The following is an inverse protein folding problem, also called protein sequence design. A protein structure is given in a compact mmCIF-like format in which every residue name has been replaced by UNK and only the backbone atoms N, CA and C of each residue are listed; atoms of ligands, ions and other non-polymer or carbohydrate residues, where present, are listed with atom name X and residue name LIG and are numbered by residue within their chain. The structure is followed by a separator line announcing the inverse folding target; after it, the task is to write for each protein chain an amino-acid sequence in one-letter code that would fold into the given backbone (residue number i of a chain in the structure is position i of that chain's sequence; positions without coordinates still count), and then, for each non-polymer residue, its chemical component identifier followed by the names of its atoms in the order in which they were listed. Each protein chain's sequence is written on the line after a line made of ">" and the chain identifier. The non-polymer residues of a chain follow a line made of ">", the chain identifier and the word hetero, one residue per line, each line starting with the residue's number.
data_IF_633148099630
#
_entry.id   IF_633148099630
#
_cell.length_a   1.000
_cell.length_b   1.000
_cell.length_c   1.000
_cell.angle_alpha   90.00
_cell.angle_beta   90.00
_cell.angle_gamma   90.00
#
_symmetry.space_group_name_H-M   'P 1'
#
loop_
_entity.id
_entity.type
_entity.pdbx_description
1 polymer ?
#
# COMPACT_ATOMS: atom_id res chain seq x y z
N UNK A 1 30.20 -17.66 4.44
CA UNK A 1 29.78 -18.00 6.16
C UNK A 1 28.86 -19.46 6.16
N UNK A 2 28.43 -19.24 5.15
CA UNK A 2 27.17 -20.38 5.43
C UNK A 2 28.21 -22.27 4.80
N UNK A 3 28.82 -21.81 3.79
CA UNK A 3 29.80 -23.01 3.55
C UNK A 3 30.86 -23.29 3.86
N UNK A 4 31.28 -21.88 5.08
CA UNK A 4 32.18 -22.62 5.91
C UNK A 4 32.23 -23.38 7.32
N UNK A 5 31.33 -23.15 7.60
CA UNK A 5 30.67 -23.19 8.69
C UNK A 5 29.52 -24.64 9.15
N UNK A 6 28.84 -24.86 8.10
CA UNK A 6 28.08 -25.89 7.75
C UNK A 6 28.32 -27.19 6.82
N UNK A 7 29.57 -27.29 5.88
CA UNK A 7 30.16 -28.31 5.59
C UNK A 7 31.52 -28.48 5.63
N UNK A 8 31.86 -28.71 6.60
CA UNK A 8 33.22 -29.30 6.95
C UNK A 8 34.06 -30.16 6.81
N UNK A 9 33.46 -31.36 5.53
CA UNK A 9 33.60 -31.96 5.05
C UNK A 9 34.27 -32.10 3.26
N UNK A 10 35.02 -31.76 2.76
CA UNK A 10 35.97 -31.23 1.73
C UNK A 10 34.85 -32.61 0.57
N UNK A 11 34.54 -33.85 1.26
CA UNK A 11 34.01 -34.70 0.22
C UNK A 11 32.32 -34.86 0.05
N UNK A 12 31.82 -33.52 0.83
CA UNK A 12 30.15 -33.38 0.78
C UNK A 12 30.28 -31.79 -0.02
N UNK A 13 31.25 -31.09 -0.09
CA UNK A 13 31.12 -29.91 -1.01
C UNK A 13 30.71 -30.31 -2.51
N UNK A 14 30.98 -31.28 -3.25
CA UNK A 14 30.74 -31.60 -4.48
C UNK A 14 29.20 -31.82 -4.97
N UNK A 15 28.98 -32.50 -3.96
CA UNK A 15 27.18 -32.32 -4.54
C UNK A 15 26.47 -31.73 -3.49
N UNK A 16 26.55 -30.49 -3.13
CA UNK A 16 25.57 -29.95 -2.41
C UNK A 16 26.03 -28.82 -2.87
N UNK A 17 25.05 -27.78 -3.36
CA UNK A 17 24.80 -26.38 -3.84
C UNK A 17 24.19 -25.55 -3.03
N UNK A 18 24.67 -24.85 -2.44
CA UNK A 18 23.96 -23.94 -1.17
C UNK A 18 23.24 -22.39 -2.50
N UNK A 19 21.95 -22.42 -2.17
CA UNK A 19 21.22 -20.94 -3.39
C UNK A 19 20.61 -20.23 -1.55
N UNK A 20 20.98 -18.96 -1.60
CA UNK A 20 20.45 -18.25 -0.90
C UNK A 20 20.33 -16.83 -2.00
N UNK A 21 19.67 -15.91 -1.76
CA UNK A 21 18.91 -14.52 -1.79
C UNK A 21 18.87 -13.60 -1.11
N UNK A 22 19.47 -12.39 -1.14
CA UNK A 22 19.93 -11.05 -0.39
C UNK A 22 18.91 -10.05 -0.88
N UNK A 23 18.26 -9.70 0.29
CA UNK A 23 17.16 -8.64 0.07
C UNK A 23 17.67 -7.36 0.35
N UNK A 24 18.25 -6.71 -0.84
CA UNK A 24 18.86 -5.57 -0.20
C UNK A 24 17.98 -4.55 -0.09
N UNK A 25 16.90 -4.34 -0.93
CA UNK A 25 15.73 -3.21 -0.69
C UNK A 25 14.28 -4.15 -1.71
N UNK A 26 13.10 -3.61 -1.22
CA UNK A 26 12.24 -4.66 -1.48
C UNK A 26 11.62 -4.08 -3.20
N UNK A 27 12.39 -3.38 -3.59
CA UNK A 27 12.21 -3.16 -5.31
C UNK A 27 12.91 -3.95 -6.24
N UNK A 28 14.09 -4.83 -5.61
CA UNK A 28 14.51 -5.51 -6.21
C UNK A 28 14.12 -7.14 -5.75
N UNK A 29 13.22 -7.62 -4.90
CA UNK A 29 13.11 -8.53 -4.49
C UNK A 29 12.46 -9.34 -5.60
N UNK A 30 11.60 -9.04 -6.43
CA UNK A 30 11.07 -9.93 -7.66
C UNK A 30 12.07 -10.85 -8.21
N UNK A 31 13.68 -9.71 -8.80
CA UNK A 31 14.38 -9.93 -9.17
C UNK A 31 15.35 -11.09 -8.70
N UNK A 32 15.76 -10.64 -7.37
CA UNK A 32 16.32 -12.01 -6.86
C UNK A 32 16.04 -13.07 -6.75
N UNK A 33 14.18 -13.36 -6.24
CA UNK A 33 13.68 -14.69 -6.11
C UNK A 33 13.75 -15.52 -7.42
N UNK A 34 13.90 -14.68 -8.31
CA UNK A 34 13.79 -15.37 -10.17
C UNK A 34 15.17 -15.46 -9.83
N UNK A 35 16.03 -15.41 -9.60
CA UNK A 35 17.68 -15.62 -9.51
C UNK A 35 17.74 -17.05 -8.51
N UNK A 36 17.58 -16.43 -7.81
CA UNK A 36 17.46 -17.75 -6.63
C UNK A 36 16.34 -18.98 -7.00
N UNK A 37 15.10 -18.85 -7.71
CA UNK A 37 14.62 -20.20 -8.36
C UNK A 37 15.36 -21.03 -9.65
N UNK A 38 15.41 -19.59 -10.25
CA UNK A 38 16.78 -20.83 -11.24
C UNK A 38 17.62 -21.25 -11.16
N UNK A 39 18.66 -21.05 -9.87
CA UNK A 39 19.57 -21.55 -9.21
C UNK A 39 19.11 -22.71 -8.90
N UNK A 40 18.00 -22.76 -8.15
CA UNK A 40 17.85 -24.29 -7.55
C UNK A 40 17.16 -24.84 -8.67
N UNK A 41 16.76 -24.43 -9.98
CA UNK A 41 16.29 -25.18 -10.53
C UNK A 41 17.79 -25.72 -11.33
N UNK A 42 18.36 -24.85 -11.65
CA UNK A 42 19.64 -25.35 -12.42
C UNK A 42 20.52 -26.59 -11.64
N UNK A 43 20.48 -26.28 -10.39
CA UNK A 43 21.61 -27.60 -9.66
C UNK A 43 20.23 -29.11 -9.19
N UNK A 44 18.76 -28.40 -9.19
CA UNK A 44 18.04 -30.15 -9.17
C UNK A 44 18.32 -30.48 -10.91
N UNK A 45 18.51 -29.94 -12.21
CA UNK A 45 18.76 -30.56 -12.91
C UNK A 45 19.99 -31.24 -13.31
N UNK A 46 20.84 -30.91 -12.42
CA UNK A 46 22.43 -31.10 -12.64
C UNK A 46 22.57 -32.25 -11.52
N UNK A 47 21.40 -33.08 -10.81
CA UNK A 47 21.37 -33.78 -9.79
C UNK A 47 22.26 -33.58 -8.60
N UNK A 48 22.40 -32.27 -8.20
CA UNK A 48 22.95 -32.21 -6.62
C UNK A 48 22.10 -31.72 -5.91
N UNK A 49 22.75 -31.86 -4.32
CA UNK A 49 21.83 -31.74 -3.51
C UNK A 49 21.69 -30.23 -3.37
N UNK A 50 20.58 -29.79 -2.65
CA UNK A 50 20.45 -28.39 -2.76
C UNK A 50 19.93 -27.76 -1.40
N UNK A 51 20.83 -27.04 -0.69
CA UNK A 51 20.54 -26.65 0.56
C UNK A 51 19.82 -24.81 0.02
N UNK A 52 18.58 -24.91 -0.08
CA UNK A 52 18.16 -23.09 -0.36
C UNK A 52 17.77 -22.74 1.10
N UNK A 53 18.54 -21.43 1.17
CA UNK A 53 18.02 -20.54 2.33
C UNK A 53 16.71 -19.45 1.49
N UNK A 54 15.71 -19.07 2.62
CA UNK A 54 14.80 -18.41 2.31
C UNK A 54 14.24 -17.89 3.23
N UNK A 55 13.73 -16.59 3.43
CA UNK A 55 12.94 -15.91 4.11
C UNK A 55 12.00 -16.61 5.06
N UNK A 56 10.83 -17.05 3.60
CA UNK A 56 9.71 -17.30 4.17
C UNK A 56 9.94 -18.75 3.00
N UNK A 57 8.73 -19.71 3.30
CA UNK A 57 8.79 -20.97 2.38
C UNK A 57 8.08 -20.37 1.33
N UNK A 58 7.03 -19.03 1.28
CA UNK A 58 6.65 -19.16 0.24
C UNK A 58 7.31 -18.37 -1.36
N UNK A 59 9.08 -17.82 -0.43
CA UNK A 59 10.00 -17.62 -1.79
C UNK A 59 10.77 -18.91 -2.23
N UNK A 60 10.24 -20.22 -2.07
CA UNK A 60 10.65 -21.14 -3.01
C UNK A 60 9.57 -21.50 -4.27
N UNK A 61 10.30 -21.51 -5.03
CA UNK A 61 9.90 -22.30 -6.53
C UNK A 61 8.36 -23.13 -6.08
N UNK A 62 7.73 -23.22 -7.04
CA UNK A 62 6.61 -24.81 -6.55
C UNK A 62 7.17 -26.05 -6.73
N UNK A 63 7.95 -25.88 -7.84
CA UNK A 63 9.11 -27.57 -7.55
C UNK A 63 10.06 -27.33 -6.59
N UNK A 64 10.54 -26.24 -6.06
CA UNK A 64 11.12 -26.50 -4.76
C UNK A 64 10.50 -26.89 -3.59
N UNK A 65 9.43 -26.27 -3.43
CA UNK A 65 8.44 -26.58 -1.99
C UNK A 65 7.81 -27.92 -2.32
N UNK A 66 8.30 -28.28 -3.37
CA UNK A 66 7.43 -30.28 -3.58
C UNK A 66 9.24 -30.84 -3.38
N UNK A 67 10.01 -30.66 -3.51
CA UNK A 67 11.18 -31.51 -3.51
C UNK A 67 11.90 -31.74 -2.27
N UNK A 68 10.95 -30.59 -1.02
CA UNK A 68 12.13 -30.48 0.31
C UNK A 68 11.67 -31.67 0.74
N UNK A 69 13.22 -32.52 1.49
CA UNK A 69 13.50 -33.11 2.04
C UNK A 69 13.17 -32.93 3.79
N UNK A 70 14.10 -31.74 4.10
CA UNK A 70 14.29 -31.64 5.42
C UNK A 70 13.83 -30.19 5.37
N UNK A 71 12.82 -29.55 6.12
CA UNK A 71 12.70 -28.24 6.74
C UNK A 71 13.28 -27.90 8.07
N UNK A 72 14.22 -27.22 8.13
CA UNK A 72 14.99 -26.48 9.04
C UNK A 72 14.43 -24.86 9.31
N UNK A 73 14.06 -24.65 10.32
CA UNK A 73 14.19 -23.10 10.81
C UNK A 73 15.15 -22.43 11.40
N UNK A 74 15.35 -21.23 11.22
CA UNK A 74 16.77 -21.01 11.91
C UNK A 74 16.35 -20.53 13.12
N UNK A 75 16.91 -20.75 14.27
CA UNK A 75 16.45 -19.70 15.29
C UNK A 75 16.48 -18.13 15.13
N UNK A 76 16.16 -17.63 16.17
CA UNK A 76 16.72 -16.10 16.42
C UNK A 76 18.50 -16.32 17.02
N UNK A 77 19.54 -15.39 16.48
CA UNK A 77 20.59 -15.47 17.03
C UNK A 77 20.76 -15.57 18.63
N UNK A 78 20.82 -16.72 19.09
CA UNK A 78 21.48 -16.34 20.80
C UNK A 78 22.98 -17.03 20.96
N UNK A 79 23.10 -16.14 22.28
CA UNK A 79 24.20 -16.39 22.97
C UNK A 79 25.43 -17.89 22.38
N UNK A 80 24.52 -19.00 22.77
CA UNK A 80 24.24 -20.39 22.52
C UNK A 80 25.06 -20.73 20.97
N UNK A 81 24.19 -20.19 19.96
CA UNK A 81 24.87 -20.23 18.59
C UNK A 81 25.68 -19.14 17.92
N UNK A 82 25.79 -17.86 18.82
CA UNK A 82 27.46 -17.20 18.90
C UNK A 82 28.53 -18.00 18.43
N UNK A 83 28.30 -18.76 20.26
CA UNK A 83 29.39 -19.60 20.95
C UNK A 83 29.84 -20.60 20.10
N UNK A 84 29.01 -21.24 19.26
CA UNK A 84 28.68 -22.38 18.45
C UNK A 84 29.28 -21.84 17.51
N UNK A 85 29.27 -20.84 16.58
CA UNK A 85 29.99 -20.16 15.53
C UNK A 85 31.26 -19.60 15.89
N UNK A 86 31.51 -19.38 16.89
CA UNK A 86 33.01 -19.19 17.30
C UNK A 86 33.72 -20.59 17.42
N UNK A 87 33.24 -21.30 17.83
CA UNK A 87 34.00 -22.68 17.86
C UNK A 87 34.18 -23.16 16.50
N UNK A 88 33.90 -22.82 15.58
CA UNK A 88 33.75 -23.31 14.14
C UNK A 88 34.75 -22.23 13.67
N UNK A 89 35.24 -20.46 14.05
CA UNK A 89 35.39 -19.85 12.64
C UNK A 89 36.36 -19.36 13.44
N UNK A 90 36.73 -19.24 14.68
CA UNK A 90 37.53 -18.71 15.89
C UNK A 90 38.84 -18.90 16.85
N UNK A 91 38.24 -20.77 16.35
CA UNK A 91 39.13 -21.79 17.00
C UNK A 91 39.72 -22.31 16.07
N UNK A 92 41.06 -22.48 16.80
CA UNK A 92 42.05 -23.62 15.67
C UNK A 92 41.33 -24.91 16.80
N UNK A 93 41.63 -24.93 17.65
CA UNK A 93 40.95 -26.02 18.71
C UNK A 93 39.51 -26.69 18.53
N UNK A 94 39.13 -25.86 18.65
CA UNK A 94 37.48 -26.22 18.67
C UNK A 94 37.22 -26.07 19.96
N UNK A 95 38.08 -25.75 21.24
CA UNK A 95 37.60 -25.16 22.45
C UNK A 95 37.97 -23.53 22.48
N UNK A 96 36.56 -23.27 23.00
CA UNK A 96 36.62 -21.65 23.74
C UNK A 96 36.52 -21.39 24.86
N UNK A 97 36.65 -20.38 25.52
CA UNK A 97 36.15 -19.71 27.13
C UNK A 97 34.85 -19.51 27.03
N UNK A 98 33.80 -20.33 27.43
CA UNK A 98 32.71 -20.21 27.15
C UNK A 98 31.90 -19.48 28.35
N UNK A 99 32.18 -19.50 29.61
CA UNK A 99 32.31 -18.82 30.96
C UNK A 99 32.46 -17.14 30.33
N UNK A 100 33.05 -16.90 29.90
CA UNK A 100 34.32 -15.89 29.55
C UNK A 100 33.51 -15.15 28.33
N UNK A 101 33.15 -15.85 27.42
CA UNK A 101 32.02 -14.95 26.67
C UNK A 101 30.45 -14.98 26.71
N UNK A 102 29.82 -16.05 28.11
CA UNK A 102 28.65 -15.58 28.36
C UNK A 102 28.28 -14.45 29.21
N UNK A 103 29.50 -14.27 30.24
CA UNK A 103 30.29 -12.52 30.67
C UNK A 103 30.07 -11.75 29.77
N UNK A 104 30.45 -11.49 28.17
CA UNK A 104 30.60 -10.72 27.79
C UNK A 104 29.74 -10.26 26.26
N UNK A 105 29.39 -11.76 26.14
CA UNK A 105 28.34 -11.25 24.81
C UNK A 105 26.79 -10.38 25.56
N UNK A 106 26.25 -9.47 24.29
CA UNK A 106 24.66 -8.99 24.56
C UNK A 106 24.10 -10.12 25.36
N UNK A 107 22.79 -10.04 25.56
CA UNK A 107 21.47 -10.81 26.55
C UNK A 107 21.00 -11.53 24.92
N UNK A 108 20.09 -12.23 24.67
CA UNK A 108 19.35 -13.33 23.90
C UNK A 108 18.74 -12.15 23.38
N UNK A 109 17.97 -11.49 23.84
CA UNK A 109 17.19 -10.76 23.75
C UNK A 109 17.62 -9.37 22.72
N UNK A 110 18.98 -9.07 22.71
CA UNK A 110 19.29 -8.19 22.03
C UNK A 110 19.85 -8.74 20.84
N UNK A 111 20.39 -9.99 20.84
CA UNK A 111 21.25 -10.66 19.71
C UNK A 111 20.43 -11.12 18.65
N UNK A 112 19.08 -11.10 19.42
CA UNK A 112 18.00 -11.58 18.31
C UNK A 112 17.51 -10.67 17.44
N UNK A 113 17.56 -9.40 18.08
CA UNK A 113 17.02 -8.05 17.56
C UNK A 113 18.10 -7.24 16.68
N UNK A 114 19.52 -7.52 16.64
CA UNK A 114 20.93 -7.44 16.20
C UNK A 114 20.70 -7.30 14.60
N UNK A 115 20.91 -6.26 13.70
CA UNK A 115 20.81 -6.47 12.00
C UNK A 115 21.90 -7.50 11.69
N UNK A 116 22.10 -8.17 10.89
CA UNK A 116 22.60 -9.09 10.49
C UNK A 116 24.21 -8.19 9.86
N UNK A 117 24.21 -7.04 9.20
CA UNK A 117 25.41 -6.55 8.45
C UNK A 117 26.30 -6.33 10.40
N UNK A 118 26.06 -6.17 11.13
CA UNK A 118 26.44 -5.63 12.17
C UNK A 118 27.02 -6.79 12.89
N UNK A 119 26.25 -8.29 12.58
CA UNK A 119 26.86 -8.88 13.26
C UNK A 119 28.03 -10.03 12.17
N UNK A 120 27.80 -9.57 11.15
CA UNK A 120 28.62 -10.08 10.49
C UNK A 120 29.52 -9.48 10.51
N UNK A 121 29.90 -7.71 10.57
CA UNK A 121 31.10 -6.97 10.92
C UNK A 121 31.62 -7.34 12.47
N UNK A 122 31.24 -7.95 13.31
CA UNK A 122 31.38 -7.74 14.58
C UNK A 122 32.48 -9.34 14.26
N UNK A 123 31.72 -10.48 13.29
CA UNK A 123 32.72 -11.90 13.03
C UNK A 123 33.79 -11.30 12.65
N UNK A 124 34.21 -10.30 11.88
CA UNK A 124 36.05 -9.98 11.32
C UNK A 124 36.74 -9.58 12.23
N UNK A 125 36.33 -9.98 14.06
CA UNK A 125 37.33 -10.02 14.86
C UNK A 125 38.27 -10.86 14.93
N UNK A 126 40.25 -10.68 15.34
CA UNK A 126 40.87 -11.52 15.18
C UNK A 126 40.71 -12.62 16.60
N UNK A 127 39.93 -12.62 17.45
CA UNK A 127 39.78 -13.28 18.76
C UNK A 127 38.14 -13.59 18.59
N UNK A 128 38.18 -14.90 19.48
CA UNK A 128 36.48 -14.99 20.16
C UNK A 128 36.15 -13.80 20.59
N UNK A 129 37.17 -13.44 22.11
CA UNK A 129 36.93 -12.29 22.83
C UNK A 129 36.38 -11.02 22.14
N UNK A 130 37.30 -11.13 21.13
CA UNK A 130 37.23 -9.48 20.38
C UNK A 130 36.01 -9.65 19.65
N UNK A 131 35.49 -10.81 19.31
CA UNK A 131 34.14 -10.78 18.13
C UNK A 131 32.60 -10.43 19.54
N UNK A 132 33.12 -10.71 20.66
CA UNK A 132 32.46 -11.33 21.44
C UNK A 132 32.45 -9.35 22.19
N UNK A 133 33.30 -9.01 22.25
CA UNK A 133 33.51 -7.19 22.56
C UNK A 133 32.77 -6.37 21.52
N UNK A 134 32.95 -6.80 20.09
CA UNK A 134 32.17 -6.09 19.10
C UNK A 134 31.00 -6.14 19.12
N UNK A 135 29.94 -7.50 19.62
CA UNK A 135 28.89 -7.27 19.68
C UNK A 135 28.39 -6.82 20.69
N UNK A 136 29.27 -6.63 21.98
CA UNK A 136 28.73 -5.87 22.69
C UNK A 136 28.67 -4.43 22.57
N UNK A 137 29.61 -4.06 22.03
CA UNK A 137 29.82 -2.31 21.57
C UNK A 137 28.62 -2.08 20.95
N UNK A 138 27.66 -2.76 20.03
CA UNK A 138 26.76 -2.59 19.23
C UNK A 138 25.91 -2.29 20.36
N UNK A 139 25.26 -1.18 20.40
CA UNK A 139 24.37 -0.73 20.78
C UNK A 139 23.05 -1.05 20.54
N UNK A 140 22.75 -2.00 20.87
CA UNK A 140 21.00 -2.06 20.26
C UNK A 140 20.64 -1.20 21.04
N UNK A 141 20.44 -0.26 20.72
CA UNK A 141 19.15 0.14 20.74
C UNK A 141 18.19 -0.59 19.67
N UNK A 142 17.05 -1.16 20.28
CA UNK A 142 16.24 -1.77 19.82
C UNK A 142 15.83 -0.28 18.41
N UNK A 143 15.73 -0.68 17.29
CA UNK A 143 15.90 0.29 16.22
C UNK A 143 14.52 0.58 17.20
N UNK A 144 14.26 1.91 16.98
CA UNK A 144 12.93 2.71 17.16
C UNK A 144 12.53 1.89 15.89
N UNK A 145 11.82 0.97 15.67
CA UNK A 145 10.63 0.89 14.33
C UNK A 145 10.41 2.79 14.63
N UNK A 146 11.65 3.28 13.63
CA UNK A 146 10.91 4.76 13.03
C UNK A 146 10.44 4.08 11.44
N UNK A 147 9.48 3.77 12.16
CA UNK A 147 8.39 3.87 11.70
C UNK A 147 8.19 5.97 11.38
N UNK A 148 9.17 6.36 10.72
CA UNK A 148 8.67 8.01 9.90
C UNK A 148 7.04 7.60 10.41
N UNK A 149 6.49 8.78 11.27
CA UNK A 149 5.46 8.20 12.11
C UNK A 149 4.74 8.27 10.71
N UNK A 150 4.02 7.06 10.57
CA UNK A 150 3.11 6.66 9.45
C UNK A 150 2.21 7.52 9.28
N UNK A 151 2.10 7.95 7.91
CA UNK A 151 0.83 8.84 7.57
C UNK A 151 -0.12 8.85 8.53
N UNK A 152 -1.06 9.90 9.05
CA UNK A 152 -1.68 9.72 9.94
C UNK A 152 -2.80 10.87 9.25
N UNK A 153 -4.09 10.63 10.15
CA UNK A 153 -5.15 11.66 9.19
C UNK A 153 -5.11 13.07 9.63
N UNK A 154 -4.05 13.07 10.33
CA UNK A 154 -3.50 14.75 10.75
C UNK A 154 -2.63 15.00 9.77
N UNK A 155 -2.62 14.49 8.82
CA UNK A 155 -1.40 14.37 7.29
C UNK A 155 -2.54 14.86 6.45
N UNK A 156 -3.75 14.19 6.55
CA UNK A 156 -4.84 14.32 5.51
C UNK A 156 -5.49 15.68 5.36
N UNK A 157 -4.58 16.72 4.29
CA UNK A 157 -5.08 17.85 4.16
C UNK A 157 -6.06 17.85 3.19
N UNK A 158 -7.07 18.90 3.57
CA UNK A 158 -8.18 19.33 2.36
C UNK A 158 -9.19 18.48 1.88
N UNK A 159 -9.43 17.91 3.08
CA UNK A 159 -10.96 16.59 3.11
C UNK A 159 -11.30 16.57 4.42
N UNK A 160 -11.56 17.54 4.91
CA UNK A 160 -11.90 17.05 6.42
C UNK A 160 -13.39 16.70 6.76
N UNK A 161 -14.36 16.74 5.96
CA UNK A 161 -15.30 15.39 6.13
C UNK A 161 -14.75 13.85 5.97
N UNK A 162 -14.39 13.92 5.27
CA UNK A 162 -13.47 12.24 4.95
C UNK A 162 -12.12 12.15 6.29
N UNK A 163 -11.91 12.85 6.91
CA UNK A 163 -10.76 12.92 7.90
C UNK A 163 -11.59 12.64 9.08
N UNK A 164 -12.67 13.06 9.59
CA UNK A 164 -13.76 13.29 10.47
C UNK A 164 -14.79 11.73 10.55
N UNK A 165 -15.32 11.29 9.43
CA UNK A 165 -15.72 10.13 9.04
C UNK A 165 -14.57 8.70 9.15
N UNK A 166 -13.61 9.24 9.02
CA UNK A 166 -12.28 7.89 9.42
C UNK A 166 -11.80 7.74 10.90
N UNK A 167 -11.49 9.32 11.05
CA UNK A 167 -11.56 9.07 12.57
C UNK A 167 -12.74 8.65 13.64
N UNK A 168 -14.14 8.41 13.62
CA UNK A 168 -14.69 7.84 13.89
C UNK A 168 -14.42 6.20 14.36
N UNK A 169 -13.80 5.67 13.04
CA UNK A 169 -13.51 4.64 12.88
C UNK A 169 -12.17 3.67 13.86
N UNK A 170 -11.13 5.24 14.01
CA UNK A 170 -10.06 4.81 14.65
C UNK A 170 -10.28 5.28 16.10
N UNK A 171 -11.37 6.15 16.49
CA UNK A 171 -12.24 6.03 18.08
C UNK A 171 -12.80 4.31 17.96
N UNK A 172 -13.70 4.05 17.38
CA UNK A 172 -14.52 3.19 17.60
C UNK A 172 -13.19 1.81 17.62
N UNK A 173 -12.20 1.53 17.16
CA UNK A 173 -11.43 0.74 17.00
C UNK A 173 -10.60 0.76 18.50
N UNK A 174 -10.22 1.78 18.99
CA UNK A 174 -9.83 2.05 20.64
C UNK A 174 -10.39 1.62 21.57
N UNK A 175 -11.98 1.85 21.43
CA UNK A 175 -12.71 1.55 21.99
C UNK A 175 -13.02 -0.07 22.20
N UNK A 176 -13.02 -0.76 21.11
CA UNK A 176 -12.44 -2.47 20.93
C UNK A 176 -11.61 -2.60 21.62
N UNK A 177 -10.03 -1.70 21.50
CA UNK A 177 -9.10 -2.87 22.16
C UNK A 177 -9.28 -2.19 23.66
N UNK A 178 -10.16 -1.69 23.89
CA UNK A 178 -10.48 -1.06 25.80
C UNK A 178 -11.24 -1.99 26.11
N UNK A 179 -11.58 -3.05 25.03
CA UNK A 179 -13.15 -4.04 25.69
C UNK A 179 -14.60 -2.99 26.13
N UNK A 180 -14.49 -2.09 25.64
CA UNK A 180 -15.69 -0.76 25.87
C UNK A 180 -16.74 -1.28 24.88
N UNK A 181 -16.17 -1.92 23.53
CA UNK A 181 -17.21 -1.73 22.18
C UNK A 181 -17.10 -3.52 21.18
N UNK A 182 -18.13 -4.02 21.47
CA UNK A 182 -18.35 -5.59 20.70
C UNK A 182 -17.93 -5.13 19.20
N UNK A 183 -16.93 -5.91 18.73
CA UNK A 183 -16.21 -5.47 16.81
C UNK A 183 -17.83 -5.65 15.58
N UNK A 184 -18.86 -6.30 16.44
CA UNK A 184 -19.90 -6.40 15.63
C UNK A 184 -20.87 -4.94 15.64
N UNK A 185 -20.40 -4.23 16.34
CA UNK A 185 -21.38 -2.79 16.42
C UNK A 185 -19.86 -1.44 15.51
N UNK A 186 -18.92 -2.19 15.25
CA UNK A 186 -18.11 -1.35 14.63
C UNK A 186 -18.51 -1.62 12.96
N UNK A 187 -18.15 -0.24 12.48
CA UNK A 187 -18.52 -0.12 10.75
C UNK A 187 -17.49 -0.82 10.29
N UNK A 188 -16.62 -1.59 10.15
CA UNK A 188 -15.54 -2.24 9.96
C UNK A 188 -15.33 -2.32 8.63
N UNK A 189 -16.21 -1.88 7.60
CA UNK A 189 -16.29 -1.66 5.81
C UNK A 189 -16.54 -0.14 5.16
N UNK A 190 -15.29 0.27 4.36
CA UNK A 190 -15.38 1.30 3.51
C UNK A 190 -15.19 1.30 2.38
N UNK A 191 -16.22 2.04 1.11
CA UNK A 191 -16.06 2.22 -0.10
C UNK A 191 -15.68 3.77 0.04
N UNK A 192 -14.52 3.85 -0.66
CA UNK A 192 -13.77 5.45 -1.13
C UNK A 192 -14.38 5.46 -2.65
N UNK A 193 -15.10 6.41 -3.15
CA UNK A 193 -15.44 6.43 -4.19
C UNK A 193 -14.82 8.47 -4.65
N UNK A 194 -14.47 8.24 -5.79
CA UNK A 194 -14.50 9.76 -6.55
C UNK A 194 -13.40 9.60 -7.64
N UNK A 195 -13.22 11.38 -8.18
CA UNK A 195 -11.73 11.20 -8.88
C UNK A 195 -10.77 10.41 -8.82
N UNK A 196 -9.72 10.33 -9.68
CA UNK A 196 -8.40 9.62 -9.85
C UNK A 196 -7.21 11.36 -8.76
N UNK A 197 -6.36 10.79 -8.01
CA UNK A 197 -5.62 11.57 -7.31
C UNK A 197 -6.02 12.23 -6.12
N UNK A 198 -7.13 12.17 -5.90
CA UNK A 198 -7.33 12.89 -4.51
C UNK A 198 -7.75 12.41 -3.77
N UNK A 199 -6.62 10.87 -3.06
CA UNK A 199 -5.88 10.95 -2.21
C UNK A 199 -6.76 9.78 -1.25
N UNK A 200 -7.29 8.79 -2.13
CA UNK A 200 -8.01 7.84 -1.74
C UNK A 200 -7.13 6.64 -1.06
N UNK A 201 -5.85 6.19 -1.49
CA UNK A 201 -4.95 5.11 -0.84
C UNK A 201 -4.51 5.90 0.05
N UNK A 202 -4.28 6.95 -0.03
CA UNK A 202 -3.24 7.97 0.74
C UNK A 202 -4.36 8.17 2.38
N UNK A 203 -5.54 8.12 1.81
CA UNK A 203 -6.73 8.12 3.26
C UNK A 203 -6.28 6.89 3.67
N UNK A 204 -6.29 5.75 3.22
CA UNK A 204 -6.19 4.46 3.79
C UNK A 204 -5.07 4.30 4.10
N UNK A 205 -4.04 4.35 3.97
CA UNK A 205 -2.79 4.02 4.89
C UNK A 205 -2.54 5.12 5.77
N UNK A 206 -3.37 6.76 5.70
CA UNK A 206 -3.48 7.82 6.90
C UNK A 206 -3.97 6.61 8.08
N UNK A 207 -5.28 6.38 8.06
CA UNK A 207 -6.14 5.68 8.71
C UNK A 207 -5.03 4.43 9.72
N UNK A 208 -4.83 3.91 8.88
CA UNK A 208 -3.64 2.49 9.29
C UNK A 208 -2.66 3.36 10.15
N UNK A 209 -1.77 4.64 10.08
CA UNK A 209 -1.01 5.03 10.79
C UNK A 209 -1.25 5.46 11.81
N UNK A 210 -3.06 6.09 12.06
CA UNK A 210 -3.69 6.66 12.93
C UNK A 210 -4.32 5.73 13.71
N UNK A 211 -4.47 4.31 13.56
CA UNK A 211 -4.71 3.10 14.73
C UNK A 211 -3.82 2.90 15.01
N UNK A 212 -2.29 2.84 14.52
CA UNK A 212 -1.14 1.93 14.44
C UNK A 212 -1.02 0.81 14.30
N UNK A 213 -2.21 0.37 13.19
CA UNK A 213 -2.45 -0.89 12.51
C UNK A 213 -1.55 -1.39 11.24
N UNK A 214 -1.47 -2.82 11.18
CA UNK A 214 -0.80 -2.73 9.59
C UNK A 214 -1.60 -2.69 8.52
N UNK A 215 -0.60 -2.28 7.68
CA UNK A 215 -1.66 -1.93 5.91
C UNK A 215 -1.00 -3.07 5.39
N UNK A 216 -2.27 -3.32 4.76
CA UNK A 216 -1.86 -4.26 3.75
C UNK A 216 -2.50 -4.09 2.50
N UNK A 217 -2.21 -3.61 1.26
CA UNK A 217 -2.79 -3.53 -0.17
C UNK A 217 -2.83 -3.63 -1.08
N UNK A 218 -3.84 -4.29 -1.67
CA UNK A 218 -4.11 -5.55 -2.77
C UNK A 218 -4.87 -4.76 -4.08
N UNK A 219 -4.78 -5.27 -5.39
CA UNK A 219 -5.39 -4.38 -6.41
C UNK A 219 -5.81 -5.67 -7.29
N UNK A 220 -6.56 -5.63 -8.04
CA UNK A 220 -7.03 -6.47 -9.57
C UNK A 220 -5.31 -6.84 -10.15
N UNK A 221 -4.80 -5.87 -10.55
CA UNK A 221 -3.06 -5.72 -11.14
C UNK A 221 -2.35 -6.96 -10.42
N UNK A 222 -1.99 -6.71 -9.18
CA UNK A 222 -0.70 -6.97 -8.40
C UNK A 222 -1.42 -8.69 -8.45
N UNK A 223 -2.49 -9.21 -8.02
CA UNK A 223 -2.82 -10.34 -7.89
C UNK A 223 -2.86 -10.92 -9.31
N UNK A 224 -2.99 -10.39 -10.59
CA UNK A 224 -3.16 -10.70 -11.78
C UNK A 224 -1.54 -10.88 -12.26
N UNK A 225 -0.66 -10.50 -11.46
CA UNK A 225 0.67 -10.70 -11.85
C UNK A 225 1.22 -12.11 -11.15
N UNK A 226 0.82 -12.73 -10.69
CA UNK A 226 0.84 -14.50 -10.19
C UNK A 226 0.72 -15.24 -11.40
N UNK A 227 -0.64 -15.10 -12.16
CA UNK A 227 -0.24 -15.87 -13.61
C UNK A 227 -1.98 -16.01 -14.06
N UNK A 228 -1.96 -17.33 -13.53
CA UNK A 228 -3.13 -18.39 -14.08
C UNK A 228 -4.06 -18.19 -12.89
N UNK A 229 -5.63 -18.00 -12.94
CA UNK A 229 -6.89 -17.77 -12.23
C UNK A 229 -6.29 -18.70 -10.64
N UNK A 230 -5.63 -19.56 -10.68
CA UNK A 230 -5.48 -20.47 -9.13
C UNK A 230 -4.35 -19.46 -8.32
N UNK A 231 -3.23 -18.81 -9.02
CA UNK A 231 -2.37 -17.95 -8.16
C UNK A 231 -2.89 -16.91 -7.98
N UNK A 232 -3.98 -16.14 -8.79
CA UNK A 232 -4.44 -14.73 -8.46
C UNK A 232 -5.35 -15.09 -6.90
N UNK A 233 -6.03 -16.52 -7.09
CA UNK A 233 -6.55 -16.78 -5.82
C UNK A 233 -5.96 -16.93 -4.54
N UNK A 234 -5.28 -17.41 -4.89
CA UNK A 234 -3.88 -17.66 -3.46
C UNK A 234 -3.09 -16.49 -3.47
N UNK A 235 -2.63 -15.21 -4.26
CA UNK A 235 -2.04 -14.32 -3.70
C UNK A 235 -3.54 -13.25 -3.18
N UNK A 236 -4.48 -13.12 -3.58
CA UNK A 236 -5.59 -12.92 -2.83
C UNK A 236 -5.68 -13.39 -1.20
N UNK A 237 -6.04 -14.85 -1.19
CA UNK A 237 -5.73 -15.33 0.01
C UNK A 237 -4.68 -15.39 1.23
N UNK A 238 -3.37 -15.10 0.33
CA UNK A 238 -2.22 -14.59 1.37
C UNK A 238 -2.28 -13.21 1.78
N UNK A 239 -2.65 -12.42 0.99
CA UNK A 239 -2.79 -10.86 1.28
C UNK A 239 -4.31 -10.60 2.49
N UNK A 240 -5.33 -11.42 2.78
CA UNK A 240 -6.24 -12.04 3.27
C UNK A 240 -5.65 -12.24 5.03
N UNK A 241 -5.10 -13.50 5.07
CA UNK A 241 -3.98 -14.16 5.89
C UNK A 241 -3.67 -12.91 6.25
N UNK A 242 -2.44 -12.21 5.72
CA UNK A 242 -1.62 -11.31 6.50
C UNK A 242 -2.19 -10.23 7.03
N UNK A 243 -3.57 -9.87 6.66
CA UNK A 243 -4.39 -8.77 7.19
C UNK A 243 -4.64 -9.52 8.75
N UNK A 244 -5.50 -10.52 8.42
CA UNK A 244 -5.90 -11.35 9.96
C UNK A 244 -4.79 -11.67 10.82
N UNK A 245 -3.41 -11.74 10.60
CA UNK A 245 -2.55 -12.56 11.27
C UNK A 245 -1.89 -11.28 12.26
N UNK A 246 -2.07 -9.83 11.28
CA UNK A 246 -1.48 -8.70 12.00
C UNK A 246 -2.48 -7.90 12.49
N UNK A 247 -3.82 -8.32 13.19
CA UNK A 247 -4.81 -7.58 13.36
C UNK A 247 -4.46 -6.67 14.70
N UNK A 248 -4.72 -5.56 15.02
CA UNK A 248 -5.50 -4.81 13.83
C UNK A 248 -4.57 -4.32 12.69
N UNK A 249 -5.51 -4.22 11.40
CA UNK A 249 -4.82 -4.46 10.72
C UNK A 249 -5.83 -3.45 9.39
N UNK A 250 -5.78 -3.02 8.42
CA UNK A 250 -6.33 -2.28 7.48
C UNK A 250 -6.24 -2.97 6.46
N UNK A 251 -7.38 -3.63 5.38
CA UNK A 251 -7.29 -4.32 4.28
C UNK A 251 -7.40 -3.58 3.15
N UNK A 252 -6.33 -2.99 2.24
CA UNK A 252 -7.11 -2.07 1.43
C UNK A 252 -7.01 -2.54 0.01
N UNK A 253 -7.85 -1.86 -0.73
CA UNK A 253 -8.38 -2.78 -2.13
C UNK A 253 -8.49 -1.45 -3.37
N UNK A 254 -7.35 -1.30 -3.95
CA UNK A 254 -6.97 -0.28 -4.86
C UNK A 254 -8.00 -0.52 -6.05
N UNK A 255 -8.46 0.24 -7.14
CA UNK A 255 -9.42 -0.08 -7.93
C UNK A 255 -10.37 -1.16 -8.28
N UNK A 256 -11.21 -0.95 -7.51
CA UNK A 256 -11.84 -2.43 -6.96
C UNK A 256 -13.06 -2.21 -8.57
N UNK A 257 -13.03 -1.05 -9.33
CA UNK A 257 -13.50 -0.93 -10.64
C UNK A 257 -13.12 -1.76 -11.89
N UNK A 258 -11.85 -2.34 -10.99
CA UNK A 258 -11.18 -3.48 -12.57
C UNK A 258 -11.83 -5.06 -12.24
N UNK A 259 -12.66 -5.14 -10.85
CA UNK A 259 -13.26 -6.12 -11.13
C UNK A 259 -14.60 -6.54 -11.54
N UNK A 260 -14.87 -4.78 -12.09
CA UNK A 260 -16.31 -4.81 -12.44
C UNK A 260 -17.41 -4.87 -14.07
N UNK A 261 -16.31 -5.44 -14.68
CA UNK A 261 -17.40 -5.48 -16.09
C UNK A 261 -17.80 -6.79 -16.39
N UNK A 262 -19.22 -7.14 -15.67
CA UNK A 262 -19.95 -8.23 -16.32
C UNK A 262 -20.62 -7.65 -17.95
N UNK A 263 -19.00 -8.05 -18.43
CA UNK A 263 -19.88 -7.63 -20.06
C UNK A 263 -20.93 -8.73 -20.67
N UNK A 264 -22.04 -8.44 -21.45
CA UNK A 264 -23.23 -9.35 -21.50
C UNK A 264 -23.09 -10.62 -22.59
N UNK A 265 -21.44 -10.73 -22.58
CA UNK A 265 -20.96 -11.82 -23.64
C UNK A 265 -20.20 -13.00 -23.05
N UNK A 266 -20.79 -14.07 -23.32
CA UNK A 266 -20.45 -15.22 -22.70
C UNK A 266 -19.24 -16.02 -23.28
N UNK A 267 -17.92 -14.95 -23.04
CA UNK A 267 -16.58 -15.69 -23.71
C UNK A 267 -16.12 -16.48 -22.46
N UNK A 268 -14.71 -17.18 -22.77
CA UNK A 268 -13.84 -17.84 -21.84
C UNK A 268 -13.34 -16.95 -20.76
N UNK A 269 -12.97 -15.22 -21.29
CA UNK A 269 -13.18 -14.45 -20.39
C UNK A 269 -14.15 -13.86 -19.10
N UNK A 270 -14.94 -14.44 -19.43
CA UNK A 270 -16.14 -13.75 -18.56
C UNK A 270 -16.28 -14.99 -17.50
N UNK A 271 -16.11 -16.16 -17.96
CA UNK A 271 -16.64 -17.12 -16.99
C UNK A 271 -14.80 -16.85 -15.95
N UNK A 272 -13.65 -16.46 -16.15
CA UNK A 272 -12.97 -16.10 -15.35
C UNK A 272 -12.82 -14.63 -14.42
N UNK A 273 -13.73 -14.00 -14.72
CA UNK A 273 -13.93 -12.40 -14.27
C UNK A 273 -15.09 -12.83 -12.85
N UNK A 274 -16.03 -14.01 -13.47
CA UNK A 274 -17.22 -14.42 -12.48
C UNK A 274 -16.33 -15.38 -11.48
N UNK A 275 -15.76 -16.03 -12.11
CA UNK A 275 -14.88 -16.42 -10.90
C UNK A 275 -13.66 -15.67 -9.37
N UNK A 276 -12.74 -14.65 -10.21
CA UNK A 276 -12.50 -14.00 -9.90
C UNK A 276 -13.45 -12.89 -8.57
N UNK A 277 -14.81 -12.53 -9.43
CA UNK A 277 -15.47 -11.68 -8.57
C UNK A 277 -15.94 -12.41 -7.75
N UNK A 278 -16.65 -13.70 -7.60
CA UNK A 278 -16.90 -14.74 -6.35
C UNK A 278 -15.94 -15.06 -5.21
N UNK A 279 -14.48 -15.13 -5.48
CA UNK A 279 -13.69 -15.18 -4.91
C UNK A 279 -13.11 -13.69 -3.74
N UNK A 280 -13.40 -13.05 -4.59
CA UNK A 280 -12.83 -11.06 -3.85
C UNK A 280 -14.29 -11.63 -3.41
N UNK A 281 -15.79 -11.63 -3.44
CA UNK A 281 -17.17 -11.45 -2.63
C UNK A 281 -16.76 -12.63 -1.44
N UNK A 282 -16.29 -13.77 -1.62
CA UNK A 282 -16.00 -14.96 -0.45
C UNK A 282 -14.97 -14.04 0.77
N UNK A 283 -14.19 -13.52 0.03
CA UNK A 283 -12.78 -13.12 1.22
C UNK A 283 -13.71 -11.65 1.09
N UNK A 284 -14.11 -11.17 0.91
CA UNK A 284 -14.84 -9.75 1.80
C UNK A 284 -15.74 -10.34 3.03
N UNK A 285 -16.08 -10.94 2.18
CA UNK A 285 -17.59 -12.02 3.97
C UNK A 285 -16.20 -12.23 4.82
N UNK A 286 -15.51 -13.33 4.53
CA UNK A 286 -15.24 -13.17 5.81
C UNK A 286 -13.79 -12.18 6.34
N UNK A 287 -13.76 -11.32 5.39
CA UNK A 287 -12.74 -10.21 6.39
C UNK A 287 -13.76 -9.19 7.36
N UNK A 288 -14.77 -9.00 6.95
CA UNK A 288 -15.72 -8.04 7.35
C UNK A 288 -16.52 -9.31 9.05
N UNK A 289 -16.41 -10.32 9.07
CA UNK A 289 -16.19 -11.22 9.86
C UNK A 289 -14.87 -11.55 10.89
N UNK A 290 -14.16 -11.04 10.29
CA UNK A 290 -12.93 -10.90 11.57
C UNK A 290 -12.52 -9.90 12.04
N UNK A 291 -12.45 -9.81 13.05
CA UNK A 291 -12.04 -9.40 14.17
C UNK A 291 -10.76 -8.24 14.15
N UNK A 292 -10.54 -7.58 14.33
CA UNK A 292 -9.47 -6.12 14.28
C UNK A 292 -9.27 -6.13 12.85
N UNK A 293 -10.26 -6.19 11.78
CA UNK A 293 -9.70 -5.99 10.44
C UNK A 293 -10.77 -4.34 9.95
N UNK A 294 -10.08 -4.00 9.74
CA UNK A 294 -10.88 -2.69 8.81
C UNK A 294 -10.53 -3.19 7.37
N UNK A 295 -11.53 -2.90 6.63
CA UNK A 295 -11.55 -3.14 5.24
C UNK A 295 -11.80 -1.92 4.13
N UNK A 296 -10.97 -1.27 3.54
CA UNK A 296 -11.49 -0.52 2.83
C UNK A 296 -11.08 -0.57 1.27
N UNK A 297 -11.85 0.05 0.48
CA UNK A 297 -11.43 -0.49 -1.63
C UNK A 297 -12.15 1.19 -1.80
N UNK A 298 -10.73 1.14 -2.93
CA UNK A 298 -11.22 2.41 -3.81
C UNK A 298 -11.24 2.17 -4.84
N UNK A 299 -12.30 3.26 -5.67
CA UNK A 299 -12.77 3.30 -7.20
C UNK A 299 -12.56 4.62 -7.52
N UNK A 300 -12.68 4.42 -8.94
CA UNK A 300 -12.80 5.77 -9.70
C UNK A 300 -13.87 5.55 -9.95
N UNK A 301 -14.53 4.56 -10.40
CA UNK A 301 -15.88 4.43 -10.91
C UNK A 301 -16.86 3.66 -10.82
N UNK A 302 -17.40 4.52 -9.59
CA UNK A 302 -18.90 3.79 -9.04
C UNK A 302 -19.65 3.10 -9.74
N UNK A 303 -20.35 3.47 -10.75
CA UNK A 303 -21.50 2.61 -11.76
C UNK A 303 -20.64 1.35 -13.02
N UNK A 304 -19.28 1.17 -12.81
CA UNK A 304 -18.71 0.18 -13.18
C UNK A 304 -18.56 -0.96 -12.56
N UNK A 305 -18.44 -0.68 -11.18
CA UNK A 305 -18.32 -2.00 -10.32
C UNK A 305 -19.76 -2.81 -10.23
N UNK A 306 -19.93 -3.62 -10.30
CA UNK A 306 -20.67 -4.95 -10.19
C UNK A 306 -21.65 -4.66 -8.79
N UNK A 307 -22.75 -4.28 -8.98
CA UNK A 307 -24.02 -4.35 -7.64
C UNK A 307 -23.53 -5.03 -6.68
N UNK A 308 -23.33 -6.76 -7.14
CA UNK A 308 -23.04 -7.64 -5.75
C UNK A 308 -21.92 -7.25 -5.02
N UNK A 309 -21.03 -6.36 -5.08
CA UNK A 309 -19.58 -6.30 -4.74
C UNK A 309 -19.76 -5.05 -3.64
N UNK A 310 -20.82 -4.03 -3.79
CA UNK A 310 -21.25 -3.20 -3.32
C UNK A 310 -23.04 -2.88 -2.29
N UNK A 311 -23.22 -4.24 -2.64
CA UNK A 311 -24.69 -4.67 -1.44
C UNK A 311 -23.95 -4.45 0.06
N UNK A 312 -25.60 -3.63 0.67
CA UNK A 312 -25.21 -4.29 2.00
C UNK A 312 -24.75 -5.61 2.82
N UNK A 313 -24.47 -5.22 3.73
CA UNK A 313 -23.19 -6.39 4.30
C UNK A 313 -21.78 -6.81 3.92
N UNK A 314 -21.83 -5.87 2.74
CA UNK A 314 -20.04 -5.86 2.13
C UNK A 314 -19.21 -4.38 2.46
N UNK A 315 -19.54 -3.22 2.24
CA UNK A 315 -19.03 -1.85 2.78
C UNK A 315 -20.12 -1.14 3.36
N UNK A 316 -20.47 -1.30 4.67
CA UNK A 316 -20.99 -0.39 5.46
C UNK A 316 -21.21 0.98 5.47
N UNK A 317 -20.33 1.67 4.48
CA UNK A 317 -19.75 3.14 4.17
C UNK A 317 -19.55 3.42 3.25
N UNK A 318 -19.86 4.31 2.23
CA UNK A 318 -19.75 4.93 1.33
C UNK A 318 -19.19 5.95 1.21
N UNK A 319 -18.09 6.52 1.51
CA UNK A 319 -17.18 8.01 1.16
C UNK A 319 -17.17 8.31 -0.17
N UNK A 320 -17.65 9.81 -0.44
CA UNK A 320 -17.49 10.05 -1.69
C UNK A 320 -16.26 11.26 -1.58
N UNK A 321 -14.75 11.07 -2.14
CA UNK A 321 -13.91 11.90 -1.93
C UNK A 321 -14.06 13.29 -3.37
N UNK A 322 -14.20 13.95 -3.27
CA UNK A 322 -14.15 15.03 -4.52
C UNK A 322 -12.86 15.91 -4.66
N UNK A 323 -12.77 16.67 -5.27
CA UNK A 323 -11.95 18.02 -5.43
C UNK A 323 -11.98 18.36 -4.46
N UNK A 324 -10.76 18.85 -3.51
CA UNK A 324 -10.23 19.95 -2.61
C UNK A 324 -11.25 21.35 -2.72
N UNK A 325 -11.97 21.83 -2.15
CA UNK A 325 -11.88 23.10 -2.04
C UNK A 325 -10.72 23.87 -1.84
N UNK A 326 -11.37 25.00 -1.95
CA UNK A 326 -10.18 26.70 -2.17
C UNK A 326 -9.43 26.56 -1.47
N UNK A 327 -9.59 26.45 0.14
CA UNK A 327 -8.71 26.22 1.15
C UNK A 327 -7.92 25.11 1.35
N UNK A 328 -8.79 23.96 1.07
CA UNK A 328 -7.85 22.58 0.94
C UNK A 328 -6.98 22.25 0.10
N UNK A 329 -7.29 22.65 -1.37
CA UNK A 329 -6.25 22.80 -2.18
C UNK A 329 -4.78 23.57 -1.79
N UNK A 330 -5.10 25.03 -1.26
CA UNK A 330 -4.16 25.77 -0.62
C UNK A 330 -3.25 25.12 0.38
N UNK A 331 -4.36 24.30 1.32
CA UNK A 331 -3.42 23.52 1.98
C UNK A 331 -2.79 21.96 1.78
N UNK A 332 -3.00 21.91 0.67
CA UNK A 332 -2.11 20.78 0.31
C UNK A 332 -1.02 21.03 -0.44
N UNK A 333 -1.27 21.93 -1.28
CA UNK A 333 -0.17 22.53 -1.94
C UNK A 333 1.09 22.87 -1.18
N UNK A 334 0.93 23.63 -0.01
CA UNK A 334 1.34 24.23 1.34
C UNK A 334 2.02 22.95 1.92
N UNK A 335 1.45 22.19 2.23
CA UNK A 335 2.21 20.94 2.87
C UNK A 335 3.79 20.01 2.34
N UNK A 336 3.13 20.33 0.51
CA UNK A 336 4.07 19.68 -0.24
C UNK A 336 4.78 20.65 -0.30
N UNK A 337 4.86 21.47 -0.24
CA UNK A 337 6.18 23.03 -0.47
C UNK A 337 6.85 23.23 0.72
N UNK A 338 5.78 22.75 1.83
CA UNK A 338 7.43 22.53 3.16
C UNK A 338 7.84 24.13 3.03
N UNK A 339 7.35 25.28 3.30
CA UNK A 339 7.66 26.61 3.02
C UNK A 339 6.50 27.29 3.46
N UNK A 340 6.45 27.63 5.11
CA UNK A 340 5.21 28.24 5.11
C UNK A 340 4.86 29.97 4.79
N UNK A 341 6.33 30.70 4.26
CA UNK A 341 6.27 32.04 4.33
C UNK A 341 6.07 32.33 2.93
N UNK A 342 5.19 31.65 2.12
CA UNK A 342 4.63 31.53 0.86
C UNK A 342 3.39 32.27 0.48
N UNK A 343 3.37 33.14 -0.06
CA UNK A 343 1.64 33.66 0.02
C UNK A 343 1.09 33.25 -1.40
N UNK A 344 0.15 32.26 -0.76
CA UNK A 344 -0.73 31.69 -2.31
C UNK A 344 -2.48 32.23 -2.57
N UNK A 345 -2.46 33.52 -2.02
CA UNK A 345 -3.70 34.25 -1.78
C UNK A 345 -4.25 34.70 -3.07
N UNK A 346 -2.97 35.04 -4.25
CA UNK A 346 -3.38 35.41 -5.38
C UNK A 346 -3.29 34.13 -6.73
N UNK A 347 -3.22 32.55 -5.45
CA UNK A 347 -3.10 31.56 -7.00
C UNK A 347 -4.13 30.93 -5.96
N UNK A 348 -4.38 30.88 -5.46
CA UNK A 348 -6.10 30.09 -4.72
C UNK A 348 -7.26 29.63 -5.55
N UNK A 349 -7.61 31.04 -6.33
CA UNK A 349 -8.50 30.55 -7.58
C UNK A 349 -8.54 30.19 -8.50
N UNK A 350 -6.72 29.93 -9.04
CA UNK A 350 -6.42 28.50 -9.81
C UNK A 350 -5.88 27.60 -9.16
N UNK A 351 -6.39 27.12 -8.02
CA UNK A 351 -5.61 26.06 -7.54
C UNK A 351 -7.71 24.83 -7.50
N UNK A 352 -8.43 25.99 -7.35
CA UNK A 352 -9.81 24.78 -8.26
C UNK A 352 -9.58 24.37 -8.58
N UNK A 353 -10.63 23.06 -8.49
CA UNK A 353 -10.39 21.95 -9.54
C UNK A 353 -9.54 21.01 -9.70
N UNK A 354 -7.94 21.13 -8.94
CA UNK A 354 -6.78 20.36 -9.37
C UNK A 354 -7.07 18.72 -8.12
N UNK A 355 -6.93 18.09 -8.29
CA UNK A 355 -6.66 17.02 -7.75
C UNK A 355 -5.45 16.94 -6.78
N UNK A 356 -5.27 16.28 -5.86
CA UNK A 356 -4.23 16.03 -4.87
C UNK A 356 -3.00 15.98 -5.44
N UNK A 357 -3.05 14.91 -6.41
CA UNK A 357 -1.58 14.61 -7.48
C UNK A 357 -1.54 15.61 -7.97
N UNK A 358 -2.15 16.49 -8.61
CA UNK A 358 -1.92 17.74 -9.50
C UNK A 358 -0.92 18.81 -8.52
N UNK A 359 -1.72 18.96 -7.45
CA UNK A 359 -0.95 19.77 -6.78
C UNK A 359 0.55 19.57 -5.67
N UNK A 360 0.68 17.96 -5.97
CA UNK A 360 1.55 17.50 -5.41
C UNK A 360 2.80 17.82 -6.54
N UNK A 361 2.01 17.56 -7.96
CA UNK A 361 3.05 17.77 -9.02
C UNK A 361 3.46 18.93 -9.45
N UNK A 362 2.79 19.95 -9.00
CA UNK A 362 2.86 21.48 -8.75
C UNK A 362 4.03 21.86 -7.99
N UNK A 363 4.30 21.67 -6.46
CA UNK A 363 4.96 21.17 -5.85
C UNK A 363 5.97 20.97 -6.19
N UNK A 364 6.50 19.62 -6.53
CA UNK A 364 7.73 19.32 -7.06
C UNK A 364 8.13 20.14 -8.40
N UNK A 365 7.53 20.51 -9.29
CA UNK A 365 8.15 20.91 -10.37
C UNK A 365 8.54 21.98 -9.98
N UNK A 366 8.45 23.22 -9.02
CA UNK A 366 8.65 24.78 -8.59
C UNK A 366 9.45 24.89 -7.99
N UNK A 367 9.90 23.52 -6.69
CA UNK A 367 11.20 23.04 -6.00
C UNK A 367 12.53 22.88 -7.21
N UNK A 368 11.80 21.81 -8.15
CA UNK A 368 12.80 21.80 -8.77
C UNK A 368 13.56 23.06 -9.80
N UNK A 369 12.57 23.78 -9.87
CA UNK A 369 12.83 24.98 -10.68
C UNK A 369 13.83 25.77 -10.39
N UNK A 370 13.39 26.11 -9.00
CA UNK A 370 14.02 27.09 -7.53
C UNK A 370 15.45 26.24 -7.57
N UNK A 371 15.52 25.07 -7.58
CA UNK A 371 16.67 24.30 -7.19
C UNK A 371 17.76 24.15 -8.62
N UNK A 372 16.86 24.76 -9.76
CA UNK A 372 18.22 24.51 -11.31
C UNK A 372 18.45 25.97 -10.95
N UNK A 373 17.47 26.88 -10.40
CA UNK A 373 18.42 28.09 -10.84
C UNK A 373 18.96 28.73 -9.63
N UNK A 374 19.26 28.25 -8.45
CA UNK A 374 19.71 28.43 -7.66
C UNK A 374 19.43 29.33 -6.54
N UNK A 375 17.74 29.58 -6.50
CA UNK A 375 17.14 30.74 -5.91
C UNK A 375 16.38 29.69 -4.74
N UNK A 376 16.32 30.71 -3.77
CA UNK A 376 15.12 30.38 -2.96
C UNK A 376 13.14 30.17 -3.63
N UNK A 377 12.47 29.34 -3.15
CA UNK A 377 11.28 29.03 -3.25
C UNK A 377 10.47 29.97 -3.38
N UNK A 378 10.03 30.63 -4.14
CA UNK A 378 8.92 31.64 -4.20
C UNK A 378 7.50 31.50 -5.11
N UNK A 379 6.76 32.28 -5.19
CA UNK A 379 5.28 32.11 -5.87
C UNK A 379 5.36 32.49 -7.17
N UNK A 380 6.85 32.66 -7.98
CA UNK A 380 7.20 32.68 -9.55
C UNK A 380 6.96 31.91 -9.49
N UNK A 381 7.94 30.82 -9.36
CA UNK A 381 8.03 29.44 -9.11
C UNK A 381 6.91 28.73 -9.67
N UNK A 382 6.05 28.54 -8.23
CA UNK A 382 4.72 27.85 -8.45
C UNK A 382 3.89 28.48 -8.85
N UNK A 383 3.91 29.94 -9.86
CA UNK A 383 3.10 30.60 -10.82
C UNK A 383 3.42 29.77 -12.36
N UNK A 384 4.62 29.43 -12.33
CA UNK A 384 5.41 28.86 -13.86
C UNK A 384 5.05 27.36 -13.53
N UNK A 385 5.10 26.77 -12.12
CA UNK A 385 4.90 25.21 -12.37
C UNK A 385 3.08 25.00 -13.10
N UNK A 386 2.51 25.78 -11.92
CA UNK A 386 0.87 25.85 -12.22
C UNK A 386 0.84 26.10 -14.02
N UNK A 387 1.32 27.32 -14.32
CA UNK A 387 1.11 27.66 -16.08
C UNK A 387 1.47 26.30 -16.97
N UNK A 388 2.08 25.46 -16.16
CA UNK A 388 2.89 24.21 -17.18
C UNK A 388 1.84 23.62 -16.38
N UNK A 389 1.76 22.92 -15.91
CA UNK A 389 0.68 21.66 -15.11
C UNK A 389 -0.62 21.96 -16.18
N UNK A 390 -1.41 22.98 -15.10
CA UNK A 390 -2.50 23.89 -15.49
C UNK A 390 -2.68 24.65 -16.04
N UNK A 391 -2.57 24.40 -17.24
CA UNK A 391 -2.36 26.28 -18.23
C UNK A 391 -3.70 26.43 -17.92
N UNK A 392 -4.19 27.63 -18.13
CA UNK A 392 -5.47 28.55 -18.00
C UNK A 392 -6.42 28.50 -19.31
N UNK A 393 -6.90 27.77 -19.58
CA UNK A 393 -7.93 27.26 -20.44
C UNK A 393 -8.19 28.67 -21.13
N UNK A 394 -8.44 28.27 -22.28
CA UNK A 394 -8.57 29.79 -23.37
C UNK A 394 -10.04 29.89 -23.05
N UNK A 395 -10.58 31.14 -23.26
CA UNK A 395 -11.65 32.42 -23.32
C UNK A 395 -12.77 31.33 -24.06
N UNK A 396 -12.70 30.81 -24.85
CA UNK A 396 -13.50 29.84 -25.77
C UNK A 396 -13.44 28.61 -25.05
N UNK A 397 -12.48 28.13 -24.68
CA UNK A 397 -12.82 26.59 -23.75
C UNK A 397 -14.10 26.97 -22.28
N UNK A 398 -14.05 27.81 -21.79
CA UNK A 398 -14.21 28.13 -20.52
C UNK A 398 -15.51 28.07 -20.61
N UNK A 399 -15.89 29.08 -22.04
CA UNK A 399 -17.54 29.46 -22.29
C UNK A 399 -17.99 28.29 -22.71
N UNK A 400 -17.45 27.26 -23.49
CA UNK A 400 -18.16 26.13 -23.79
C UNK A 400 -18.46 25.25 -22.84
N UNK A 401 -17.20 24.67 -22.30
CA UNK A 401 -17.70 24.32 -21.04
C UNK A 401 -18.59 24.40 -19.65
N UNK A 402 -18.67 25.77 -19.41
CA UNK A 402 -19.89 27.00 -19.16
C UNK A 402 -21.52 26.41 -19.85
N UNK A 403 -20.83 26.86 -20.78
CA UNK A 403 -22.22 26.40 -21.43
C UNK A 403 -22.85 24.85 -21.84
N UNK A 404 -22.08 23.86 -21.50
CA UNK A 404 -22.45 22.91 -21.19
C UNK A 404 -22.80 22.52 -19.99
N UNK A 405 -22.15 22.36 -18.63
CA UNK A 405 -22.87 22.33 -17.19
C UNK A 405 -24.00 23.19 -17.24
N UNK A 406 -24.01 24.27 -17.95
CA UNK A 406 -25.43 25.36 -17.64
C UNK A 406 -26.55 24.30 -18.19
N UNK A 407 -26.30 23.72 -19.48
CA UNK A 407 -27.20 23.11 -20.12
C UNK A 407 -27.61 21.90 -18.93
N UNK A 408 -26.75 20.90 -18.31
CA UNK A 408 -27.22 19.57 -17.46
C UNK A 408 -28.56 20.61 -16.49
N UNK A 409 -28.09 21.84 -15.78
CA UNK A 409 -28.42 22.44 -14.57
C UNK A 409 -29.96 22.76 -15.12
N UNK A 410 -30.08 23.11 -16.11
CA UNK A 410 -31.49 23.55 -17.07
C UNK A 410 -32.30 22.93 -17.22
N UNK A 411 -31.89 21.81 -17.67
CA UNK A 411 -32.65 20.26 -17.99
C UNK A 411 -32.90 19.58 -16.44
N UNK A 412 -32.28 19.93 -15.81
CA UNK A 412 -32.17 19.08 -14.68
C UNK A 412 -33.35 20.30 -13.90
N UNK A 413 -33.37 20.96 -13.87
CA UNK A 413 -34.84 22.19 -13.48
C UNK A 413 -35.55 21.95 -14.28
N UNK A 414 -36.09 21.86 -15.43
CA UNK A 414 -37.29 21.96 -16.31
C UNK A 414 -37.79 20.69 -16.11
N UNK A 415 -37.01 19.44 -16.13
CA UNK A 415 -37.03 18.03 -15.88
C UNK A 415 -38.19 17.82 -14.62
N UNK A 416 -37.81 18.62 -13.66
CA UNK A 416 -38.38 19.01 -12.05
C UNK A 416 -37.83 17.93 -11.09
N UNK A 417 -36.46 17.47 -11.63
CA UNK A 417 -35.57 16.68 -10.86
C UNK A 417 -34.87 17.38 -9.64
N UNK A 418 -34.69 16.64 -8.40
CA UNK A 418 -34.38 16.86 -7.19
C UNK A 418 -32.66 18.38 -7.44
N UNK A 419 -32.24 19.07 -7.21
CA UNK A 419 -31.67 20.01 -7.47
C UNK A 419 -30.08 19.84 -7.19
N UNK A 420 -29.76 20.84 -7.94
CA UNK A 420 -28.44 20.73 -8.64
C UNK A 420 -27.55 20.91 -7.37
N UNK A 421 -26.68 20.46 -6.69
CA UNK A 421 -26.23 20.67 -5.05
C UNK A 421 -24.86 21.63 -5.64
N UNK A 422 -24.34 21.19 -7.10
CA UNK A 422 -22.69 21.78 -7.25
C UNK A 422 -22.77 21.62 -8.62
N UNK A 423 -22.29 22.78 -9.53
CA UNK A 423 -21.14 22.82 -10.56
C UNK A 423 -20.16 23.42 -10.74
N UNK A 424 -19.14 23.02 -11.22
CA UNK A 424 -17.67 23.91 -11.44
C UNK A 424 -17.06 23.33 -12.52
N UNK A 425 -15.96 24.35 -13.12
CA UNK A 425 -15.22 23.98 -13.76
C UNK A 425 -14.51 24.34 -14.10
N UNK A 426 -13.14 23.35 -14.55
CA UNK A 426 -11.78 23.29 -14.15
C UNK A 426 -11.24 23.30 -15.82
N UNK A 427 -9.54 23.33 -15.48
CA UNK A 427 -8.87 23.27 -16.96
C UNK A 427 -9.00 21.74 -17.02
N UNK A 428 -8.98 20.90 -16.72
CA UNK A 428 -8.95 19.21 -16.79
C UNK A 428 -10.58 19.06 -16.92
N UNK A 429 -12.04 19.61 -16.88
CA UNK A 429 -13.12 19.20 -17.11
C UNK A 429 -14.03 20.31 -16.35
N UNK A 430 -15.58 20.10 -16.73
CA UNK A 430 -16.19 20.46 -15.96
C UNK A 430 -17.50 19.46 -15.09
N UNK A 431 -18.38 19.72 -14.26
CA UNK A 431 -18.93 18.90 -13.82
C UNK A 431 -20.33 19.14 -12.80
N UNK A 432 -21.16 18.53 -13.38
CA UNK A 432 -22.52 19.29 -12.45
C UNK A 432 -23.02 17.70 -11.49
N UNK A 433 -22.90 18.33 -10.13
CA UNK A 433 -23.41 17.08 -9.47
C UNK A 433 -25.11 17.53 -9.11
N UNK A 434 -25.67 16.51 -8.71
CA UNK A 434 -27.30 16.62 -8.54
C UNK A 434 -27.85 15.36 -7.79
N UNK A 435 -28.69 15.39 -6.74
CA UNK A 435 -28.96 13.83 -6.14
C UNK A 435 -29.65 13.13 -7.13
N UNK A 436 -29.48 12.12 -7.31
CA UNK A 436 -29.98 11.29 -8.31
C UNK A 436 -31.78 10.83 -7.88
N UNK A 437 -32.33 11.13 -9.48
CA UNK A 437 -34.06 10.41 -9.05
C UNK A 437 -33.77 9.35 -8.56
N UNK A 438 -34.83 8.49 -7.74
CA UNK A 438 -35.26 7.18 -7.87
C UNK A 438 -35.61 7.07 -9.33
N UNK A 439 -34.98 6.02 -9.86
CA UNK A 439 -34.46 5.24 -10.74
C UNK A 439 -36.01 3.88 -11.30
N UNK A 440 -37.09 4.03 -10.57
CA UNK A 440 -38.05 2.96 -10.43
C UNK A 440 -39.08 3.06 -11.20
N UNK A 441 -39.19 3.83 -12.31
CA UNK A 441 -40.15 4.64 -12.91
C UNK A 441 -38.99 4.39 -14.25
N UNK A 442 -39.79 4.09 -15.67
CA UNK A 442 -39.32 4.39 -16.78
C UNK A 442 -39.03 5.68 -17.25
N UNK A 443 -40.12 6.86 -16.68
CA UNK A 443 -40.16 7.95 -16.74
C UNK A 443 -39.08 8.77 -16.14
N UNK A 444 -38.62 8.24 -14.99
CA UNK A 444 -37.25 9.14 -13.80
C UNK A 444 -35.97 8.33 -14.78
N UNK A 445 -35.96 7.15 -15.60
CA UNK A 445 -34.70 6.78 -16.41
C UNK A 445 -34.65 7.50 -18.01
N UNK A 446 -35.50 7.90 -18.51
CA UNK A 446 -36.23 8.73 -19.58
C UNK A 446 -35.67 10.28 -18.95
N UNK A 447 -35.70 10.47 -18.08
CA UNK A 447 -35.65 12.05 -17.45
C UNK A 447 -33.68 12.14 -17.06
N UNK A 448 -33.34 11.49 -16.71
CA UNK A 448 -32.02 10.93 -16.29
C UNK A 448 -30.89 11.13 -18.17
N UNK A 449 -31.73 9.93 -18.51
CA UNK A 449 -30.95 9.86 -19.56
C UNK A 449 -31.26 11.42 -21.03
N UNK A 450 -31.85 12.31 -20.44
CA UNK A 450 -32.38 13.74 -21.15
C UNK A 450 -31.16 14.46 -20.71
N UNK A 451 -31.22 14.57 -19.07
CA UNK A 451 -30.04 15.26 -18.43
C UNK A 451 -28.67 15.22 -19.08
N UNK A 452 -28.29 13.56 -19.31
CA UNK A 452 -26.85 13.08 -19.64
C UNK A 452 -27.07 13.66 -21.64
N UNK A 453 -27.79 13.46 -22.24
CA UNK A 453 -28.24 14.17 -23.68
C UNK A 453 -27.90 15.70 -23.91
N UNK A 454 -28.53 16.38 -22.53
CA UNK A 454 -28.46 17.74 -23.11
C UNK A 454 -27.36 18.52 -23.08
N UNK A 455 -25.99 17.82 -23.66
CA UNK A 455 -24.86 18.18 -24.64
C UNK A 455 -24.80 18.30 -25.95
N UNK A 456 -25.66 17.80 -26.21
CA UNK A 456 -25.46 17.28 -28.32
C UNK A 456 -26.57 18.46 -28.65
#
# INVERSE_FOLDING_TARGET
>A
FFEDVLLPDEDLERDIQVCAYEISNDRYRSGAIEKFHKSIDDAIRRGRSVIAIATEPADLSISGQNLIVRDLEWPPLSQETVIHILRATHSVTGEVAEDELHARLPPDSDLALMPWPLVHHAFHGQTTLDVADRLRAVEVTPAPVVTEPGLTLSDVCGLPGLVRELTHIVDDVAAWEEGELDWSDISSSVLLFGPPGTGKTMSADALAGSMNAHFVQTSYADCQKAGHMGDYLKALDGHFKDAINNAPSVFFIDELDSYGERSARTTRSDRYMHSVVNGLLETLTKLNDAEGVIVIAATNHLDQIDEALIRAGRFDQKLAIGFPDKQGAADILMSHLKCPDIDLSRLSDRLIGLSGADLAAIARTAKGQARRLRTPLNGAHITAALGRIAPPPSSDNLTRKAWHEAGHVVVNHVLGLPGTERVFISPSGGGTFYQRPNMVTRRGAEQLLTVHLAHS
#
